data_IF_912805046891
#
_entry.id   IF_912805046891
#
_cell.length_a   1.000
_cell.length_b   1.000
_cell.length_c   1.000
_cell.angle_alpha   90.00
_cell.angle_beta   90.00
_cell.angle_gamma   90.00
#
_symmetry.space_group_name_H-M   'P 1'
#
loop_
_entity.id
_entity.type
_entity.pdbx_description
1 polymer ?
#
# COMPACT_ATOMS: atom_id res chain seq x y z
N UNK A 1 1.12 -14.39 10.74
CA UNK A 1 0.23 -13.24 10.67
C UNK A 1 1.22 -11.87 11.35
N UNK A 2 1.35 -10.94 10.88
CA UNK A 2 1.73 -9.48 11.01
C UNK A 2 0.98 -8.35 11.04
N UNK A 3 1.10 -7.80 11.74
CA UNK A 3 0.17 -6.76 11.74
C UNK A 3 1.51 -5.32 12.02
N UNK A 4 1.11 -4.09 11.03
CA UNK A 4 1.50 -3.18 10.91
C UNK A 4 1.14 -1.46 11.92
N UNK A 5 1.07 -0.68 12.11
CA UNK A 5 0.17 0.35 12.69
C UNK A 5 0.77 1.60 12.35
N UNK A 6 0.80 2.64 11.42
CA UNK A 6 1.13 4.10 11.21
C UNK A 6 0.27 4.73 11.78
N UNK A 7 0.89 5.73 12.23
CA UNK A 7 0.00 6.97 12.88
C UNK A 7 -0.07 7.84 11.34
N UNK A 8 -1.61 8.69 11.48
CA UNK A 8 -1.27 9.67 10.71
C UNK A 8 -0.27 11.18 10.77
N UNK A 9 -0.12 11.69 10.18
CA UNK A 9 0.49 13.04 10.15
C UNK A 9 0.04 14.58 9.77
N UNK A 10 -0.17 15.49 10.55
CA UNK A 10 -0.99 16.60 10.58
C UNK A 10 0.47 17.55 10.36
N UNK A 11 0.83 18.27 9.45
CA UNK A 11 1.53 19.59 9.24
C UNK A 11 1.10 20.87 9.75
N UNK A 12 2.32 20.88 10.81
CA UNK A 12 1.77 22.30 11.49
C UNK A 12 2.46 23.91 10.66
N UNK A 13 3.81 23.63 10.10
CA UNK A 13 4.05 24.73 9.47
C UNK A 13 4.78 24.12 7.96
N UNK A 14 5.32 25.12 7.24
CA UNK A 14 5.98 24.67 5.54
C UNK A 14 5.11 24.12 4.52
N UNK A 15 3.73 23.98 4.62
CA UNK A 15 3.25 24.01 3.49
C UNK A 15 3.12 24.32 2.28
N UNK A 16 3.29 24.03 1.28
CA UNK A 16 3.87 24.19 -0.16
C UNK A 16 4.89 24.33 -0.22
N UNK A 17 5.56 25.23 0.63
CA UNK A 17 7.25 25.82 0.36
C UNK A 17 7.98 24.30 0.65
N UNK A 18 7.98 23.40 1.19
CA UNK A 18 8.16 21.90 1.38
C UNK A 18 8.88 21.52 0.17
N UNK A 19 7.73 21.58 -1.05
CA UNK A 19 8.37 20.86 -2.20
C UNK A 19 9.43 22.03 -2.68
N UNK A 20 9.61 22.87 -2.37
CA UNK A 20 10.90 23.85 -2.89
C UNK A 20 12.13 23.89 -1.80
N UNK A 21 11.99 22.84 -1.30
CA UNK A 21 12.97 22.48 -0.01
C UNK A 21 12.93 23.39 1.15
N UNK A 22 11.99 23.95 1.42
CA UNK A 22 11.94 24.58 2.74
C UNK A 22 11.82 23.68 4.04
N UNK A 23 12.12 24.26 5.10
CA UNK A 23 11.59 22.92 5.90
C UNK A 23 10.52 23.58 6.51
N UNK A 24 9.88 21.87 7.31
CA UNK A 24 8.53 22.37 7.42
C UNK A 24 8.51 21.13 9.06
N UNK A 25 7.76 21.15 9.70
CA UNK A 25 7.74 20.43 11.15
C UNK A 25 5.99 19.76 10.53
N UNK A 26 5.80 18.29 11.03
CA UNK A 26 5.00 17.64 10.84
C UNK A 26 4.60 17.02 12.68
N UNK A 27 3.27 16.63 12.97
CA UNK A 27 3.33 16.17 14.63
C UNK A 27 1.88 14.58 13.71
N UNK A 28 2.19 13.56 14.65
CA UNK A 28 1.66 12.33 14.47
C UNK A 28 0.48 12.44 15.12
N UNK A 29 -0.39 11.91 14.74
CA UNK A 29 -2.29 12.17 14.99
C UNK A 29 -2.37 11.09 15.67
N UNK A 30 -3.31 10.96 16.29
CA UNK A 30 -4.09 9.93 17.40
C UNK A 30 -4.50 8.56 16.69
N UNK A 31 -4.98 9.43 15.54
CA UNK A 31 -5.59 8.04 14.51
C UNK A 31 -4.39 7.71 12.97
N UNK A 32 -4.84 6.85 12.77
CA UNK A 32 -3.60 6.09 11.79
C UNK A 32 -4.57 5.28 10.83
N UNK A 33 -3.72 4.08 9.89
CA UNK A 33 -3.93 3.33 9.46
C UNK A 33 -3.29 1.64 9.70
N UNK A 34 -4.31 0.93 9.64
CA UNK A 34 -3.24 -0.65 10.05
C UNK A 34 -3.23 -1.70 9.01
N UNK A 35 -2.57 -2.34 8.76
CA UNK A 35 -2.21 -3.45 7.34
C UNK A 35 -2.15 -4.73 8.52
N UNK A 36 -2.76 -5.53 7.99
CA UNK A 36 -2.25 -6.64 8.32
C UNK A 36 -2.00 -8.00 7.35
N UNK A 37 -1.14 -8.57 7.36
CA UNK A 37 -0.48 -9.62 6.46
C UNK A 37 -0.84 -10.90 6.86
N UNK A 38 -1.29 -12.04 5.91
CA UNK A 38 -1.31 -12.94 5.98
C UNK A 38 -0.95 -14.01 4.95
N UNK A 39 -0.02 -14.98 5.44
CA UNK A 39 0.22 -16.03 4.06
C UNK A 39 -0.83 -16.60 3.61
N UNK A 40 -0.18 -17.04 2.22
CA UNK A 40 -1.67 -17.85 1.82
C UNK A 40 -0.59 -18.70 0.97
N UNK A 41 -1.54 -19.93 0.79
CA UNK A 41 -0.73 -21.10 0.00
C UNK A 41 -0.60 -20.32 -1.53
N UNK A 42 -1.37 -19.77 -2.15
CA UNK A 42 -1.50 -19.18 -3.27
C UNK A 42 -0.71 -18.37 -4.04
N UNK A 43 0.43 -18.12 -5.34
CA UNK A 43 1.06 -17.27 -5.35
C UNK A 43 -0.09 -16.11 -5.90
N UNK A 44 -0.74 -15.32 -5.24
CA UNK A 44 -1.23 -14.40 -5.59
C UNK A 44 -1.63 -13.11 -4.46
N UNK A 45 -1.47 -12.29 -4.31
CA UNK A 45 -2.19 -11.16 -3.01
C UNK A 45 -3.56 -10.89 -3.09
N UNK A 46 -4.51 -10.91 -1.82
CA UNK A 46 -5.48 -11.11 -2.05
C UNK A 46 -5.50 -9.72 -1.23
N UNK A 47 -6.31 -8.45 -1.78
CA UNK A 47 -6.24 -7.59 -1.20
C UNK A 47 -7.97 -7.08 -0.83
N UNK A 48 -7.95 -6.48 0.23
CA UNK A 48 -9.04 -6.15 1.46
C UNK A 48 -8.93 -4.56 2.18
N UNK A 49 -9.66 -3.59 1.63
CA UNK A 49 -9.54 -2.09 2.58
C UNK A 49 -10.73 -2.31 2.98
N UNK A 50 -10.81 -1.95 4.21
CA UNK A 50 -11.88 -0.84 5.29
C UNK A 50 -11.94 -0.30 5.43
N UNK A 51 -13.53 0.49 5.81
CA UNK A 51 -13.52 1.90 6.24
C UNK A 51 -13.42 1.78 7.38
N UNK A 52 -13.25 3.21 7.95
CA UNK A 52 -13.48 3.66 9.59
C UNK A 52 -14.84 2.88 10.28
N UNK A 53 -15.26 2.18 9.72
CA UNK A 53 -16.76 1.81 9.80
C UNK A 53 -16.59 -0.17 10.40
N UNK A 54 -15.49 -0.48 9.32
CA UNK A 54 -15.22 -2.10 9.10
C UNK A 54 -16.21 -2.41 7.63
N UNK A 55 -16.17 -1.45 6.91
CA UNK A 55 -17.09 -2.26 5.58
C UNK A 55 -16.13 -1.94 4.76
N UNK A 56 -16.17 -2.99 3.54
CA UNK A 56 -15.29 -2.74 2.65
C UNK A 56 -15.61 -1.91 1.55
N UNK A 57 -14.32 -1.37 1.32
CA UNK A 57 -14.82 0.23 0.44
C UNK A 57 -14.10 -0.47 -0.77
N UNK A 58 -12.93 -1.67 -0.73
CA UNK A 58 -11.94 -2.24 -1.93
C UNK A 58 -11.44 -3.50 -1.76
N UNK A 59 -11.54 -4.03 -2.81
CA UNK A 59 -10.94 -5.67 -2.80
C UNK A 59 -10.76 -5.94 -4.06
N UNK A 60 -10.09 -6.63 -4.18
CA UNK A 60 -9.25 -7.11 -5.64
C UNK A 60 -7.78 -8.11 -5.08
N UNK A 61 -7.65 -8.54 -6.65
CA UNK A 61 -7.20 -9.84 -6.12
C UNK A 61 -5.70 -9.42 -7.43
N UNK A 62 -4.49 -9.69 -6.92
CA UNK A 62 -3.44 -9.82 -7.75
C UNK A 62 -2.34 -10.79 -7.73
N UNK A 63 -2.20 -11.14 -9.41
CA UNK A 63 -1.37 -12.65 -9.15
C UNK A 63 0.49 -11.90 -8.61
N UNK A 64 1.05 -13.13 -9.01
CA UNK A 64 2.10 -12.48 -8.90
C UNK A 64 2.53 -11.83 -10.60
N UNK A 65 1.94 -12.81 -11.63
CA UNK A 65 2.45 -12.51 -12.82
C UNK A 65 2.47 -10.70 -13.09
N UNK A 66 0.76 -10.26 -12.90
CA UNK A 66 0.46 -9.12 -12.88
C UNK A 66 1.45 -8.31 -12.15
N UNK A 67 2.16 -8.26 -11.02
CA UNK A 67 2.89 -7.63 -10.32
C UNK A 67 4.46 -7.62 -10.90
N UNK A 68 4.88 -8.60 -11.69
CA UNK A 68 6.25 -8.24 -12.11
C UNK A 68 5.85 -7.85 -13.57
N UNK A 69 5.06 -8.35 -14.63
CA UNK A 69 5.15 -7.92 -15.86
C UNK A 69 4.32 -5.81 -15.57
N UNK A 70 4.67 -5.46 -16.98
CA UNK A 70 3.87 -4.48 -17.10
C UNK A 70 3.14 -4.18 -17.82
N UNK A 71 2.23 -5.34 -17.78
CA UNK A 71 0.72 -5.83 -18.16
C UNK A 71 -0.59 -4.71 -16.79
N UNK A 72 -1.48 -3.89 -17.15
CA UNK A 72 -2.55 -3.89 -16.48
C UNK A 72 -3.54 -4.21 -16.80
N UNK A 73 -4.20 -4.79 -16.14
CA UNK A 73 -5.36 -5.65 -16.60
C UNK A 73 -7.16 -5.54 -15.58
N UNK A 74 -6.58 -4.20 -14.85
CA UNK A 74 -7.75 -3.64 -14.31
C UNK A 74 -8.64 -2.51 -14.36
N UNK A 75 -10.13 -3.08 -14.40
CA UNK A 75 -10.77 -1.61 -14.83
C UNK A 75 -10.63 -0.77 -13.42
N UNK A 76 -10.24 -0.65 -12.62
CA UNK A 76 -10.58 0.36 -11.78
C UNK A 76 -8.92 1.15 -11.84
N UNK A 77 -9.21 2.32 -10.96
CA UNK A 77 -8.03 3.37 -11.28
C UNK A 77 -7.48 3.07 -9.40
N UNK A 78 -8.23 2.14 -8.63
CA UNK A 78 -7.27 2.04 -7.39
C UNK A 78 -6.35 1.02 -7.52
N UNK A 79 -7.17 0.05 -8.35
CA UNK A 79 -6.44 -1.80 -8.22
C UNK A 79 -4.75 -1.04 -9.17
N UNK A 80 -5.20 -0.86 -10.27
CA UNK A 80 -3.86 0.43 -10.82
C UNK A 80 -2.93 1.18 -10.23
N UNK A 81 -3.30 2.17 -9.02
CA UNK A 81 -2.61 2.32 -8.58
C UNK A 81 -1.94 1.54 -7.45
N UNK A 82 -2.67 0.51 -6.79
CA UNK A 82 -2.27 -0.33 -6.09
C UNK A 82 -1.08 -1.43 -6.27
N UNK A 83 -1.17 -1.93 -7.72
CA UNK A 83 -0.01 -2.58 -8.70
C UNK A 83 1.13 -1.90 -8.47
N UNK A 84 1.27 -0.31 -9.30
CA UNK A 84 1.80 0.68 -9.25
C UNK A 84 2.85 0.62 -8.30
N UNK A 85 1.86 0.62 -6.87
CA UNK A 85 2.52 0.83 -5.36
C UNK A 85 3.36 -0.87 -5.42
N UNK A 86 3.00 -2.04 -5.51
CA UNK A 86 3.49 -3.25 -5.41
C UNK A 86 4.69 -4.10 -6.05
N UNK A 87 4.74 -2.83 -7.47
CA UNK A 87 5.60 -2.70 -8.92
C UNK A 87 6.82 -2.11 -7.68
N UNK A 88 6.57 -1.23 -7.16
CA UNK A 88 7.69 -0.13 -6.80
C UNK A 88 8.45 -1.33 -5.06
N UNK A 89 7.76 -1.68 -4.80
CA UNK A 89 8.34 -2.15 -3.23
C UNK A 89 9.10 -3.47 -4.11
N UNK A 90 8.26 -3.81 -4.90
CA UNK A 90 9.23 -5.15 -5.89
C UNK A 90 11.31 -4.46 -6.50
N UNK A 91 10.59 -3.66 -6.88
CA UNK A 91 11.85 -2.92 -7.56
C UNK A 91 12.39 -2.69 -6.39
N UNK A 92 12.86 -2.10 -5.59
CA UNK A 92 13.08 -1.46 -4.64
C UNK A 92 13.77 -2.53 -3.51
N UNK A 93 12.89 -3.27 -3.30
CA UNK A 93 13.21 -4.98 -2.54
C UNK A 93 13.19 -6.07 -3.31
N UNK A 94 13.70 -6.52 -4.13
CA UNK A 94 13.99 -7.73 -5.35
C UNK A 94 13.39 -9.05 -4.51
N UNK A 95 13.80 -9.38 -3.53
CA UNK A 95 13.41 -10.10 -2.38
C UNK A 95 12.04 -10.25 -2.01
N UNK A 96 10.81 -9.49 -2.12
CA UNK A 96 10.01 -9.16 -1.79
C UNK A 96 9.05 -9.92 -2.71
N UNK A 97 7.67 -10.79 -2.05
CA UNK A 97 7.46 -11.97 -3.26
C UNK A 97 7.92 -12.79 -4.00
N UNK A 98 9.50 -12.93 -3.56
CA UNK A 98 10.07 -14.29 -4.23
C UNK A 98 9.68 -15.86 -3.65
N UNK A 99 8.88 -16.02 -2.75
CA UNK A 99 8.34 -17.07 -2.42
C UNK A 99 7.00 -17.47 -3.11
N UNK A 100 6.56 -19.34 -3.54
CA UNK A 100 5.87 -19.33 -3.69
C UNK A 100 4.60 -19.66 -3.23
N UNK A 101 4.40 -19.04 -2.17
CA UNK A 101 3.69 -18.78 -1.14
C UNK A 101 3.32 -16.79 -1.17
N UNK A 102 1.78 -16.02 -0.82
CA UNK A 102 1.50 -15.10 -1.03
C UNK A 102 1.41 -14.75 -0.02
#
# INVERSE_FOLDING_TARGET
>A
MQNFYSNGKLLLTGEYVVLDGASALAIPTKLGQSLRIESIFENKILWKSLDEKGNIWFEDVFSYDEIVTDFINSDTTISNQLLQILKAAKQINPKFLDTKNG
#
